data_IF_242061292871
#
_entry.id   IF_242061292871
#
_cell.length_a   1.000
_cell.length_b   1.000
_cell.length_c   1.000
_cell.angle_alpha   90.00
_cell.angle_beta   90.00
_cell.angle_gamma   90.00
#
_symmetry.space_group_name_H-M   'P 1'
#
loop_
_entity.id
_entity.type
_entity.pdbx_description
1 polymer ?
#
# COMPACT_ATOMS: atom_id res chain seq x y z
N UNK A 1 -0.06 -7.92 9.30
CA UNK A 1 -1.70 -7.90 8.92
C UNK A 1 -1.90 -7.83 7.08
N UNK A 2 -1.26 -6.68 6.59
CA UNK A 2 -1.50 -6.45 5.09
C UNK A 2 -1.10 -7.69 4.39
N UNK A 3 0.37 -8.33 4.81
CA UNK A 3 1.36 -9.30 4.66
C UNK A 3 0.48 -10.50 4.07
N UNK A 4 -0.37 -10.91 4.88
CA UNK A 4 -1.25 -12.12 4.77
C UNK A 4 -2.23 -12.03 3.58
N UNK A 5 -2.75 -10.65 3.28
CA UNK A 5 -3.93 -10.72 2.40
C UNK A 5 -3.05 -10.97 0.90
N UNK A 6 -2.13 -10.02 1.15
CA UNK A 6 -1.08 -10.13 -0.41
C UNK A 6 -0.45 -11.50 -0.47
N UNK A 7 -0.34 -12.42 0.24
CA UNK A 7 0.03 -13.82 0.22
C UNK A 7 -1.24 -14.45 -0.55
N UNK A 8 -2.13 -14.22 -0.03
CA UNK A 8 -3.21 -14.53 -0.36
C UNK A 8 -4.24 -14.24 -1.71
N UNK A 9 -3.14 -13.24 -2.57
CA UNK A 9 -3.85 -12.33 -3.91
C UNK A 9 -5.05 -11.97 -3.22
N UNK A 10 -5.31 -11.48 -2.47
CA UNK A 10 -6.50 -10.87 -1.77
C UNK A 10 -6.09 -8.87 -1.74
N UNK A 11 -5.15 -8.58 -2.70
CA UNK A 11 -4.84 -7.57 -2.48
C UNK A 11 -6.30 -6.26 -2.65
N UNK A 12 -7.02 -6.20 -3.12
CA UNK A 12 -8.37 -4.99 -2.92
C UNK A 12 -8.77 -5.14 -1.17
N UNK A 13 -8.84 -6.57 -0.21
CA UNK A 13 -8.49 -6.25 1.07
C UNK A 13 -7.53 -6.03 1.84
N UNK A 14 -6.36 -5.99 0.87
CA UNK A 14 -4.97 -5.56 1.60
C UNK A 14 -5.18 -4.04 1.42
N UNK A 15 -5.36 -3.66 0.42
CA UNK A 15 -5.75 -1.69 0.36
C UNK A 15 -7.06 -1.60 1.17
N UNK A 16 -8.18 -2.06 1.03
CA UNK A 16 -9.04 -1.66 2.48
C UNK A 16 -8.65 -1.35 3.73
N UNK A 17 -7.82 -2.47 4.32
CA UNK A 17 -7.30 -2.50 5.61
C UNK A 17 -6.31 -1.48 5.59
N UNK A 18 -5.07 -1.15 4.56
CA UNK A 18 -4.48 0.33 4.15
C UNK A 18 -4.79 1.59 4.32
N UNK A 19 -6.59 2.17 3.93
CA UNK A 19 -6.80 2.71 3.88
C UNK A 19 -7.66 3.38 5.41
N UNK A 20 -7.90 2.25 6.08
CA UNK A 20 -8.14 1.96 7.54
C UNK A 20 -6.72 2.26 8.74
N UNK A 21 -5.51 2.59 7.91
CA UNK A 21 -4.51 2.81 9.03
C UNK A 21 -4.34 4.23 9.57
N UNK A 22 -4.74 4.66 10.17
CA UNK A 22 -4.42 6.07 10.73
C UNK A 22 -2.80 6.67 11.81
N UNK A 23 -2.39 5.48 11.71
CA UNK A 23 -1.02 5.09 12.02
C UNK A 23 0.70 6.13 11.37
N UNK A 24 1.38 6.07 11.44
CA UNK A 24 2.75 6.44 10.56
C UNK A 24 2.91 5.37 9.98
N UNK A 25 3.01 5.18 8.91
CA UNK A 25 3.68 3.77 7.99
C UNK A 25 5.15 3.48 8.15
N UNK A 26 5.53 2.10 8.56
CA UNK A 26 6.42 1.60 8.49
C UNK A 26 7.36 1.81 7.18
N UNK A 27 8.71 1.48 6.80
CA UNK A 27 9.35 1.17 5.43
C UNK A 27 8.31 -0.66 4.52
N UNK A 28 7.74 -1.02 5.22
CA UNK A 28 7.46 -2.20 4.96
C UNK A 28 6.03 -1.94 4.52
N UNK A 29 5.31 -1.48 5.36
CA UNK A 29 4.05 -1.44 4.52
C UNK A 29 4.06 -0.48 3.69
N UNK A 30 4.74 1.03 3.23
CA UNK A 30 5.12 1.37 1.50
C UNK A 30 5.82 0.28 0.66
N UNK A 31 6.50 -0.88 1.06
CA UNK A 31 6.07 -1.74 -0.32
C UNK A 31 5.57 -2.83 0.27
N UNK A 32 4.86 -3.00 0.80
CA UNK A 32 3.57 -3.78 0.68
C UNK A 32 2.10 -2.90 0.08
N UNK A 33 2.37 -2.08 0.12
CA UNK A 33 0.95 -0.92 -0.45
C UNK A 33 1.61 -0.37 -2.13
N UNK A 34 2.89 -0.56 -2.52
CA UNK A 34 3.29 -0.72 -3.56
C UNK A 34 2.85 -1.36 -4.52
N UNK A 35 3.55 -2.81 -3.57
CA UNK A 35 3.05 -4.07 -4.55
C UNK A 35 1.75 -4.06 -4.92
N UNK A 36 0.69 -4.50 -4.22
CA UNK A 36 -0.82 -4.39 -4.17
C UNK A 36 -1.25 -3.35 -5.14
N UNK A 37 -0.75 -2.13 -4.99
CA UNK A 37 -1.02 -1.14 -6.25
C UNK A 37 -0.25 -1.67 -7.85
N UNK A 38 0.58 -1.94 -7.71
CA UNK A 38 1.50 -2.52 -8.92
C UNK A 38 0.00 -3.81 -9.28
N UNK A 39 -0.09 -4.49 -8.88
CA UNK A 39 -0.74 -5.77 -8.62
C UNK A 39 -2.46 -5.69 -8.84
N UNK A 40 -2.82 -4.71 -8.53
CA UNK A 40 -4.24 -4.11 -8.77
C UNK A 40 -4.55 -3.29 -10.35
N UNK A 41 -3.42 -2.49 -10.63
CA UNK A 41 -3.23 -1.46 -11.83
C UNK A 41 -4.46 -0.76 -12.52
N UNK A 42 -5.43 -0.22 -10.91
CA UNK A 42 -6.63 0.32 -11.29
C UNK A 42 -5.91 1.93 -11.00
N UNK A 43 -7.63 3.11 -11.18
CA UNK A 43 -7.42 4.28 -11.20
C UNK A 43 -7.48 4.17 -9.39
N UNK A 44 -8.24 3.57 -8.50
CA UNK A 44 -7.86 3.36 -6.88
C UNK A 44 -6.69 3.26 -6.64
N UNK A 45 -5.65 2.18 -6.76
CA UNK A 45 -4.61 2.11 -6.59
C UNK A 45 -3.25 2.64 -7.04
N UNK A 46 -3.53 3.19 -8.32
CA UNK A 46 -3.11 4.70 -8.80
C UNK A 46 -2.99 6.15 -7.96
N UNK A 47 -4.10 6.07 -7.78
CA UNK A 47 -4.06 7.50 -6.80
C UNK A 47 -3.85 7.28 -5.54
N UNK A 48 -3.93 5.86 -5.08
CA UNK A 48 -2.92 5.86 -3.74
C UNK A 48 -1.75 5.35 -3.61
N UNK A 49 -1.12 5.18 -4.62
CA UNK A 49 0.49 5.13 -4.69
C UNK A 49 1.24 6.19 -4.94
N UNK A 50 0.26 7.26 -5.35
CA UNK A 50 0.81 8.92 -6.17
C UNK A 50 1.20 9.27 -4.89
N UNK A 51 -0.64 9.32 -3.84
CA UNK A 51 -0.56 9.66 -2.55
C UNK A 51 0.44 9.63 -1.88
N UNK A 52 0.85 8.07 -2.02
CA UNK A 52 1.75 7.36 -0.85
C UNK A 52 3.20 8.30 -1.03
N UNK A 53 3.62 8.15 -2.37
CA UNK A 53 4.63 8.68 -2.70
C UNK A 53 5.40 9.87 -2.35
N UNK A 54 4.55 11.03 -2.01
CA UNK A 54 4.61 12.10 -1.52
C UNK A 54 4.73 11.92 -0.14
N UNK A 55 4.32 10.90 0.98
CA UNK A 55 3.88 11.00 2.46
C UNK A 55 5.73 10.46 2.70
N UNK A 56 6.20 9.77 1.64
CA UNK A 56 7.64 8.64 1.53
C UNK A 56 8.52 9.44 2.30
N UNK A 57 9.37 9.27 3.47
CA UNK A 57 10.43 9.48 3.83
C UNK A 57 11.62 9.64 2.99
N UNK A 58 12.28 10.92 3.13
CA UNK A 58 13.46 10.58 1.90
C UNK A 58 14.59 9.40 1.77
N UNK A 59 14.84 8.66 2.83
CA UNK A 59 15.36 7.25 3.38
C UNK A 59 15.02 6.12 2.37
N UNK A 60 14.05 6.29 1.91
CA UNK A 60 12.78 5.39 1.46
C UNK A 60 12.67 5.64 -0.07
N UNK A 61 12.70 6.92 -0.01
CA UNK A 61 12.36 6.81 -1.82
C UNK A 61 13.74 6.60 -2.99
#
# INVERSE_FOLDING_TARGET
MMKGYVENRMFEKALDVFEQINLELDSVTYTIVFNVCAELNNDRAMRIGKALLHKMPRNLR
#
